data_IF_907896260199
#
_entry.id   IF_907896260199
#
_cell.length_a   1.000
_cell.length_b   1.000
_cell.length_c   1.000
_cell.angle_alpha   90.00
_cell.angle_beta   90.00
_cell.angle_gamma   90.00
#
_symmetry.space_group_name_H-M   'P 1'
#
loop_
_entity.id
_entity.type
_entity.pdbx_description
1 polymer ?
#
# COMPACT_ATOMS: atom_id res chain seq x y z
N UNK A 1 0.34 -10.77 21.19
CA UNK A 1 1.64 -11.57 20.34
C UNK A 1 -0.02 -11.98 18.93
N UNK A 2 0.41 -10.99 18.26
CA UNK A 2 -0.24 -11.05 17.05
C UNK A 2 0.28 -10.68 15.35
N UNK A 3 0.73 -11.86 15.30
CA UNK A 3 1.49 -12.16 13.91
C UNK A 3 1.31 -10.88 12.55
N UNK A 4 2.23 -9.97 12.89
CA UNK A 4 2.86 -9.36 11.85
C UNK A 4 3.99 -9.67 10.53
N UNK A 5 3.62 -10.97 10.53
CA UNK A 5 5.05 -12.11 10.06
C UNK A 5 4.95 -11.20 8.58
N UNK A 6 4.78 -10.35 7.83
CA UNK A 6 5.82 -9.80 6.78
C UNK A 6 5.07 -8.36 6.23
N UNK A 7 4.98 -7.60 7.47
CA UNK A 7 4.97 -6.17 6.99
C UNK A 7 6.10 -5.50 7.29
N UNK A 8 6.45 -5.00 5.98
CA UNK A 8 7.51 -4.15 5.61
C UNK A 8 7.53 -3.04 5.83
N UNK A 9 8.42 -2.15 7.09
CA UNK A 9 8.38 -1.07 6.61
C UNK A 9 9.30 -0.47 5.95
N UNK A 10 8.24 0.83 5.45
CA UNK A 10 9.45 1.15 3.83
C UNK A 10 9.65 2.82 4.51
N UNK A 11 9.33 3.53 5.92
CA UNK A 11 9.35 4.81 6.13
C UNK A 11 8.93 5.91 5.18
N UNK A 12 8.51 7.24 5.23
CA UNK A 12 7.45 7.90 4.50
C UNK A 12 7.99 7.81 3.10
N UNK A 13 7.04 8.45 2.51
CA UNK A 13 6.99 7.96 0.55
C UNK A 13 8.12 9.38 0.17
N UNK A 14 8.71 8.80 -0.74
CA UNK A 14 10.27 10.04 -0.84
C UNK A 14 9.15 10.31 -2.52
N UNK A 15 9.47 11.60 -2.74
CA UNK A 15 8.32 12.75 -3.64
C UNK A 15 9.46 12.22 -4.90
N UNK A 16 10.76 12.02 -5.07
CA UNK A 16 11.42 12.04 -6.05
C UNK A 16 11.84 10.38 -6.07
N UNK A 17 10.93 9.38 -5.67
CA UNK A 17 11.01 8.13 -5.88
C UNK A 17 10.06 7.60 -6.62
N UNK A 18 9.73 6.45 -7.49
CA UNK A 18 8.38 5.94 -7.75
C UNK A 18 7.72 4.97 -6.41
N UNK A 19 6.16 5.52 -6.56
CA UNK A 19 5.60 5.52 -5.25
C UNK A 19 4.33 5.04 -6.27
N UNK A 20 3.62 3.96 -6.30
CA UNK A 20 2.18 3.75 -7.38
C UNK A 20 1.43 4.64 -5.86
N UNK A 21 0.10 5.16 -6.85
CA UNK A 21 -1.07 5.68 -6.34
C UNK A 21 -1.34 4.88 -5.23
N UNK A 22 -2.09 5.85 -4.42
CA UNK A 22 -2.51 5.54 -2.83
C UNK A 22 -4.20 5.93 -3.29
N UNK A 23 -4.82 4.94 -2.97
CA UNK A 23 -6.62 5.18 -2.49
C UNK A 23 -6.41 5.73 -1.55
N UNK A 24 -7.22 6.73 -1.51
CA UNK A 24 -8.19 7.11 -0.36
C UNK A 24 -9.42 6.64 0.58
N UNK A 25 -9.20 6.56 2.03
CA UNK A 25 -10.45 5.64 2.51
C UNK A 25 -11.81 5.89 2.17
N UNK A 26 -12.33 4.82 0.76
CA UNK A 26 -13.65 4.92 0.71
C UNK A 26 -13.43 5.23 -0.94
N UNK A 27 -12.83 5.27 -1.57
CA UNK A 27 -13.04 5.86 -3.18
C UNK A 27 -13.79 4.48 -3.68
N UNK A 28 -14.44 4.87 -4.51
CA UNK A 28 -15.20 4.23 -5.09
C UNK A 28 -14.89 3.86 -6.51
N UNK A 29 -13.69 4.86 -6.84
CA UNK A 29 -12.97 4.54 -7.89
C UNK A 29 -11.80 4.13 -8.17
N UNK A 30 -11.46 3.12 -7.14
CA UNK A 30 -10.63 1.78 -7.15
C UNK A 30 -10.84 1.03 -8.23
N UNK A 31 -11.57 0.33 -8.30
CA UNK A 31 -12.41 -0.39 -9.70
C UNK A 31 -11.66 0.16 -10.98
N UNK A 32 -11.41 1.56 -11.36
CA UNK A 32 -11.67 2.66 -12.54
C UNK A 32 -9.73 2.25 -12.23
N UNK A 33 -9.52 3.11 -11.27
CA UNK A 33 -8.00 2.65 -11.40
C UNK A 33 -7.48 1.14 -11.54
N UNK A 34 -7.92 0.12 -10.91
CA UNK A 34 -7.31 -0.85 -11.78
C UNK A 34 -7.66 -1.47 -12.93
N UNK A 35 -8.53 -1.20 -13.74
CA UNK A 35 -9.23 -0.77 -14.93
C UNK A 35 -7.84 0.00 -15.50
N UNK A 36 -7.12 1.01 -15.40
CA UNK A 36 -6.26 2.03 -15.90
C UNK A 36 -5.33 1.66 -15.87
N UNK A 37 -4.90 0.42 -14.97
CA UNK A 37 -2.91 0.00 -14.79
C UNK A 37 -3.12 -1.62 -15.61
N UNK A 38 -2.50 -1.00 -16.67
CA UNK A 38 -2.04 -2.42 -17.70
C UNK A 38 -0.52 -3.21 -16.96
N UNK A 39 -0.97 -4.27 -16.60
CA UNK A 39 -0.43 -5.56 -16.89
C UNK A 39 0.65 -6.15 -15.87
N UNK A 40 0.86 -5.32 -14.54
CA UNK A 40 1.46 -5.89 -13.53
C UNK A 40 0.90 -5.79 -12.12
N UNK A 41 0.39 -7.04 -11.65
CA UNK A 41 0.14 -7.02 -10.08
C UNK A 41 1.06 -6.23 -8.95
N UNK A 42 1.68 -5.42 -9.70
CA UNK A 42 2.58 -5.12 -8.43
C UNK A 42 2.56 -3.62 -8.27
N UNK A 43 2.83 -2.85 -6.77
CA UNK A 43 2.67 -1.58 -6.87
C UNK A 43 3.97 -1.75 -5.91
N UNK A 44 4.46 -0.53 -6.22
CA UNK A 44 5.88 0.19 -6.58
C UNK A 44 5.61 1.45 -5.21
N UNK A 45 6.92 1.28 -4.08
CA UNK A 45 6.64 2.16 -3.20
C UNK A 45 8.26 2.22 -2.53
N UNK A 46 8.88 3.80 -2.74
CA UNK A 46 10.79 4.13 -2.88
C UNK A 46 11.00 3.29 -3.56
N UNK A 47 10.69 3.17 -4.84
CA UNK A 47 11.33 2.25 -5.75
C UNK A 47 11.48 1.08 -5.46
N UNK A 48 11.20 0.37 -4.70
CA UNK A 48 10.39 -1.05 -4.16
C UNK A 48 9.42 -1.49 -4.51
N UNK A 49 9.25 -2.84 -5.37
CA UNK A 49 8.33 -3.64 -5.98
C UNK A 49 8.04 -4.04 -5.24
N UNK A 50 6.17 -4.47 -4.69
CA UNK A 50 5.71 -5.33 -3.67
C UNK A 50 4.59 -6.21 -4.61
N UNK A 51 4.45 -7.23 -4.24
CA UNK A 51 3.47 -8.08 -5.26
C UNK A 51 1.86 -7.68 -4.60
N UNK A 52 0.92 -7.95 -5.49
CA UNK A 52 -0.65 -7.93 -4.74
C UNK A 52 -0.75 -8.82 -3.75
N UNK A 53 -1.26 -8.20 -2.67
CA UNK A 53 -1.66 -8.56 -1.47
C UNK A 53 -0.44 -8.46 -0.80
N UNK A 54 0.65 -8.01 -0.58
CA UNK A 54 2.14 -7.71 0.20
C UNK A 54 1.40 -6.55 0.89
N UNK A 55 1.52 -6.38 1.99
CA UNK A 55 1.42 -5.42 3.32
C UNK A 55 2.60 -4.17 3.53
N UNK A 56 2.65 -3.36 3.43
CA UNK A 56 3.72 -2.19 4.21
C UNK A 56 3.16 -1.36 5.05
N UNK A 57 4.28 -0.98 6.14
CA UNK A 57 4.39 0.17 7.00
C UNK A 57 4.67 1.32 6.38
N UNK A 58 4.02 2.29 6.12
CA UNK A 58 4.09 4.13 6.17
C UNK A 58 4.02 4.75 7.24
N UNK A 59 5.12 5.31 8.29
CA UNK A 59 4.52 6.29 9.18
C UNK A 59 3.60 5.38 10.28
N UNK A 60 2.31 5.73 10.71
CA UNK A 60 1.74 5.19 11.75
C UNK A 60 0.74 4.32 10.58
N UNK A 61 0.70 4.51 9.07
CA UNK A 61 -0.74 3.68 8.60
C UNK A 61 -0.39 2.76 8.23
N UNK A 62 -0.71 1.16 7.70
CA UNK A 62 -0.65 0.29 6.95
C UNK A 62 -0.93 0.06 5.73
N UNK A 63 -0.57 0.00 4.87
CA UNK A 63 -1.08 -0.18 3.15
C UNK A 63 -0.74 -1.27 2.57
N UNK A 64 -1.93 -1.74 1.76
CA UNK A 64 -2.05 -3.16 1.27
C UNK A 64 -1.92 -3.27 -0.29
N UNK A 65 -0.97 -3.55 -1.29
CA UNK A 65 -0.84 -3.49 -2.38
C UNK A 65 -2.13 -4.40 -3.09
N UNK A 66 -2.83 -3.49 -3.84
CA UNK A 66 -4.37 -4.30 -4.51
C UNK A 66 -3.53 -3.42 -6.08
N UNK A 67 -3.62 -4.82 -7.07
CA UNK A 67 -3.56 -4.39 -8.63
C UNK A 67 -2.10 -3.43 -8.94
N UNK A 68 -1.35 -2.78 -8.31
CA UNK A 68 -0.29 -1.48 -8.34
C UNK A 68 -0.80 -0.08 -7.85
N UNK A 69 -2.28 -0.52 -6.94
CA UNK A 69 -2.67 0.63 -5.85
C UNK A 69 -2.49 0.45 -4.73
N UNK A 70 -1.92 1.37 -3.85
CA UNK A 70 -1.87 1.54 -2.51
C UNK A 70 -3.29 1.81 -1.56
N UNK A 71 -3.71 0.52 -1.30
CA UNK A 71 -5.24 0.48 -0.39
C UNK A 71 -4.81 0.67 1.06
N UNK A 72 -5.37 1.49 1.97
CA UNK A 72 -5.05 1.92 3.30
C UNK A 72 -6.03 0.46 4.53
N UNK A 73 -5.40 0.02 4.89
CA UNK A 73 -5.51 -1.69 5.45
C UNK A 73 -5.88 -1.39 7.23
N UNK A 74 -5.42 0.16 7.48
CA UNK A 74 -5.45 0.47 8.98
C UNK A 74 -4.57 1.01 9.88
N UNK A 75 -4.68 1.48 10.92
CA UNK A 75 -3.09 1.90 11.73
C UNK A 75 -2.09 0.75 11.92
N UNK A 76 -1.07 0.90 11.77
CA UNK A 76 -0.32 0.04 12.01
C UNK A 76 -0.07 0.11 13.44
N UNK A 77 -0.59 0.25 14.22
CA UNK A 77 -0.41 0.01 15.75
C UNK A 77 -2.70 -0.79 16.45
N UNK A 78 -1.93 -1.71 16.29
CA UNK A 78 -3.45 -2.48 16.87
C UNK A 78 -3.99 -1.82 18.31
N UNK A 79 -3.49 -1.07 18.95
CA UNK A 79 -2.92 -1.27 20.41
C UNK A 79 -3.30 0.20 20.70
N UNK A 80 -3.62 1.49 19.39
CA UNK A 80 -4.36 2.85 19.91
C UNK A 80 -5.14 2.52 18.92
N UNK A 81 -6.52 2.41 19.48
CA UNK A 81 -8.20 2.23 18.69
C UNK A 81 -8.48 3.74 18.37
#
# INVERSE_FOLDING_TARGET
MTQSKNIIDVGAPDPELNTSPIADEGDDNTESLRSEVPGEPVCHFNNKSFDTGSYIKTGTSILKCDYGIWIPAGPADPENP
#
